data_IF_209069936292
#
_entry.id   IF_209069936292
#
_cell.length_a   1.000
_cell.length_b   1.000
_cell.length_c   1.000
_cell.angle_alpha   90.00
_cell.angle_beta   90.00
_cell.angle_gamma   90.00
#
_symmetry.space_group_name_H-M   'P 1'
#
loop_
_entity.id
_entity.type
_entity.pdbx_description
1 polymer ?
#
# COMPACT_ATOMS: atom_id res chain seq x y z
N UNK A 1 36.18 7.36 -4.14
CA UNK A 1 34.84 7.12 -3.02
C UNK A 1 35.04 8.11 -2.31
N UNK A 2 34.47 9.17 -1.31
CA UNK A 2 34.59 10.23 -0.49
C UNK A 2 35.16 9.66 0.95
N UNK A 3 35.73 10.13 1.27
CA UNK A 3 36.50 10.52 2.43
C UNK A 3 35.63 10.92 3.83
N UNK A 4 34.21 11.09 3.24
CA UNK A 4 32.83 11.18 3.88
C UNK A 4 31.80 10.53 4.75
N UNK A 5 32.10 9.76 3.78
CA UNK A 5 30.79 8.09 4.25
C UNK A 5 31.68 7.22 4.95
N UNK A 6 31.26 6.95 6.27
CA UNK A 6 32.22 6.48 7.74
C UNK A 6 31.46 4.69 7.17
N UNK A 7 31.17 4.34 6.02
CA UNK A 7 30.91 3.10 5.77
C UNK A 7 29.30 2.89 5.25
N UNK A 8 29.03 2.28 3.98
CA UNK A 8 27.78 2.39 3.12
C UNK A 8 27.43 0.80 3.87
N UNK A 9 26.26 0.55 4.09
CA UNK A 9 25.57 -0.60 4.14
C UNK A 9 25.08 -1.26 2.98
N UNK A 10 24.10 -0.23 2.62
CA UNK A 10 23.29 -0.25 1.19
C UNK A 10 22.73 1.11 0.64
N UNK A 11 22.77 0.85 -0.62
CA UNK A 11 22.04 2.07 -1.17
C UNK A 11 20.85 1.72 -2.27
N UNK A 12 20.53 2.93 -2.55
CA UNK A 12 19.62 3.25 -3.54
C UNK A 12 19.72 3.99 -5.15
N UNK A 13 19.82 3.50 -5.74
CA UNK A 13 20.29 4.58 -7.28
C UNK A 13 19.14 4.71 -7.99
N UNK A 14 18.93 5.84 -8.77
CA UNK A 14 17.85 6.22 -10.18
C UNK A 14 18.51 7.58 -10.31
N UNK A 15 18.73 7.28 -11.73
CA UNK A 15 18.75 8.12 -12.36
C UNK A 15 20.76 8.46 -12.07
N UNK A 16 21.21 9.62 -11.92
CA UNK A 16 22.59 9.47 -11.74
C UNK A 16 22.46 10.46 -9.86
N UNK A 17 21.45 10.12 -9.42
CA UNK A 17 21.27 10.53 -8.00
C UNK A 17 21.19 9.07 -7.14
N UNK A 18 22.43 9.23 -6.71
CA UNK A 18 22.56 8.01 -4.92
C UNK A 18 22.20 7.81 -3.57
N UNK A 19 21.47 7.54 -3.16
CA UNK A 19 21.42 7.16 -1.56
C UNK A 19 22.46 6.37 -0.90
N UNK A 20 22.74 6.65 -0.22
CA UNK A 20 23.74 5.83 0.54
C UNK A 20 23.50 5.83 2.09
N UNK A 21 22.80 4.86 2.09
CA UNK A 21 22.12 4.36 4.04
C UNK A 21 23.77 3.51 4.77
N UNK A 22 24.03 4.35 5.59
CA UNK A 22 25.01 3.11 6.65
C UNK A 22 25.41 4.48 7.83
N UNK A 23 26.84 4.05 7.95
CA UNK A 23 26.64 4.51 9.79
C UNK A 23 26.89 5.82 9.93
N UNK A 24 26.06 6.55 10.39
CA UNK A 24 25.88 7.91 10.67
C UNK A 24 24.80 8.68 10.08
N UNK A 25 23.43 8.25 8.84
CA UNK A 25 22.99 8.63 8.21
C UNK A 25 22.41 7.93 7.36
N UNK A 26 22.19 8.70 6.17
CA UNK A 26 22.23 8.78 4.83
C UNK A 26 22.76 10.11 4.03
N UNK A 27 23.91 9.59 2.86
CA UNK A 27 24.12 10.57 2.49
C UNK A 27 23.42 10.41 0.89
N UNK A 28 23.71 11.46 0.04
CA UNK A 28 22.57 11.46 -1.17
C UNK A 28 23.73 12.53 -2.13
N UNK A 29 23.72 11.74 -3.04
CA UNK A 29 25.18 11.96 -3.69
C UNK A 29 24.56 12.30 -5.45
N UNK A 30 24.81 13.23 -5.92
CA UNK A 30 24.95 13.19 -7.47
C UNK A 30 25.74 12.81 -8.19
N UNK A 31 25.53 11.76 -9.00
CA UNK A 31 26.73 11.34 -9.58
C UNK A 31 27.47 11.92 -11.24
N UNK A 32 27.09 12.97 -11.49
CA UNK A 32 27.08 14.08 -13.17
C UNK A 32 27.31 15.28 -12.86
N UNK A 33 28.26 15.81 -12.96
CA UNK A 33 29.79 15.21 -13.96
C UNK A 33 30.86 13.80 -13.28
N UNK A 34 31.11 14.51 -11.95
CA UNK A 34 31.74 13.62 -10.92
C UNK A 34 30.89 13.60 -9.29
N UNK A 35 31.22 12.81 -8.85
CA UNK A 35 30.60 12.97 -7.43
C UNK A 35 30.57 13.72 -6.43
N UNK A 36 29.45 14.45 -5.92
CA UNK A 36 29.45 15.46 -5.27
C UNK A 36 28.02 15.46 -4.11
N UNK A 37 28.32 15.52 -2.84
CA UNK A 37 27.30 15.19 -2.00
C UNK A 37 26.22 16.39 -1.97
N UNK A 38 24.91 16.59 -2.31
CA UNK A 38 23.35 16.99 -2.46
C UNK A 38 22.73 17.18 -1.42
N UNK A 39 22.82 16.13 -0.38
CA UNK A 39 21.92 16.32 0.94
C UNK A 39 22.27 15.27 2.02
N UNK A 40 22.00 15.64 3.14
CA UNK A 40 22.30 14.71 4.65
C UNK A 40 21.39 14.30 5.15
N UNK A 41 21.39 13.50 5.89
CA UNK A 41 20.44 13.21 6.63
C UNK A 41 21.05 12.64 7.98
N UNK A 42 21.61 12.90 9.11
CA UNK A 42 22.52 12.39 9.92
C UNK A 42 21.97 12.50 11.52
N UNK A 43 20.47 13.12 11.84
CA UNK A 43 20.24 13.79 12.88
C UNK A 43 18.98 13.59 12.81
N UNK A 44 18.06 12.50 13.04
CA UNK A 44 16.41 12.00 12.52
C UNK A 44 15.59 11.40 13.84
N UNK A 45 14.97 11.55 14.37
CA UNK A 45 13.89 10.79 15.35
C UNK A 45 14.06 9.32 15.34
N UNK A 46 14.71 8.24 16.10
CA UNK A 46 15.28 6.70 16.39
C UNK A 46 15.68 6.47 15.29
N UNK A 47 17.13 7.76 15.56
CA UNK A 47 17.81 6.70 14.72
C UNK A 47 19.01 5.53 15.45
N UNK A 48 18.77 4.87 14.42
CA UNK A 48 19.92 3.19 14.47
C UNK A 48 20.66 3.17 13.36
N UNK A 49 20.84 1.46 13.37
CA UNK A 49 21.34 1.18 12.07
C UNK A 49 20.47 1.37 10.60
N UNK A 50 21.51 2.14 10.32
CA UNK A 50 20.58 2.88 9.03
C UNK A 50 21.01 1.93 7.97
N UNK A 51 20.21 1.04 7.34
CA UNK A 51 20.25 -0.05 6.57
C UNK A 51 20.06 0.24 5.10
N UNK A 52 18.31 0.51 4.71
CA UNK A 52 18.21 0.49 3.72
C UNK A 52 16.92 1.57 3.11
N UNK A 53 16.49 1.98 1.85
CA UNK A 53 16.09 3.27 1.95
C UNK A 53 15.49 2.79 0.48
N UNK A 54 13.91 3.87 0.48
CA UNK A 54 13.61 4.05 -1.44
C UNK A 54 13.33 5.25 -1.75
N UNK A 55 13.65 6.01 -3.07
CA UNK A 55 13.27 7.34 -3.22
C UNK A 55 12.49 7.01 -4.20
N UNK A 56 11.52 8.09 -4.51
CA UNK A 56 10.38 8.64 -4.99
C UNK A 56 10.53 9.61 -5.87
N UNK A 57 11.26 10.06 -6.60
CA UNK A 57 11.39 11.75 -7.00
C UNK A 57 10.55 11.91 -7.62
N UNK A 58 9.18 11.65 -8.13
CA UNK A 58 8.08 12.53 -8.56
C UNK A 58 7.33 13.00 -7.24
N UNK A 59 7.83 12.58 -6.23
CA UNK A 59 7.23 13.01 -5.17
C UNK A 59 7.84 13.84 -3.55
N UNK A 60 9.29 13.90 -4.00
CA UNK A 60 9.96 14.43 -2.78
C UNK A 60 9.91 13.47 -1.83
N UNK A 61 9.71 11.87 -1.56
CA UNK A 61 9.66 11.10 -0.77
C UNK A 61 10.48 10.19 -0.92
N UNK A 62 11.46 9.65 0.34
CA UNK A 62 12.39 9.01 0.59
C UNK A 62 12.04 8.09 1.92
N UNK A 63 11.90 7.02 2.07
CA UNK A 63 11.50 6.26 3.51
C UNK A 63 12.88 5.41 3.69
N UNK A 64 13.33 5.42 4.28
CA UNK A 64 14.44 4.66 5.39
C UNK A 64 14.01 3.63 6.23
N UNK A 65 14.66 2.50 6.26
CA UNK A 65 14.46 1.81 7.49
C UNK A 65 15.67 1.53 8.39
N UNK A 66 15.62 2.06 9.37
CA UNK A 66 16.58 1.45 10.55
C UNK A 66 16.76 -0.08 11.01
N UNK A 67 17.38 -1.46 10.76
CA UNK A 67 17.54 -1.96 11.31
C UNK A 67 18.02 -2.47 12.86
N UNK A 68 17.29 -2.00 13.50
CA UNK A 68 16.92 -1.77 15.20
C UNK A 68 15.65 -2.34 15.70
N UNK A 69 15.72 -3.27 16.67
CA UNK A 69 14.82 -3.26 17.62
C UNK A 69 14.06 -2.17 17.55
N UNK A 70 12.34 -2.22 17.74
CA UNK A 70 11.74 -1.08 17.70
C UNK A 70 11.78 0.30 17.09
N UNK A 71 12.69 -0.03 16.00
CA UNK A 71 12.76 1.41 15.17
C UNK A 71 11.70 1.26 14.14
N UNK A 72 10.78 2.22 13.84
CA UNK A 72 10.28 2.70 12.86
C UNK A 72 10.84 3.12 11.70
N UNK A 73 10.43 3.00 10.97
CA UNK A 73 10.90 3.47 9.24
C UNK A 73 10.39 5.11 9.79
N UNK A 74 11.12 5.76 8.93
CA UNK A 74 11.05 7.06 8.92
C UNK A 74 10.73 7.67 7.37
N UNK A 75 9.56 8.58 6.90
CA UNK A 75 9.20 8.83 5.70
C UNK A 75 9.83 10.63 6.03
N UNK A 76 10.59 10.43 4.81
CA UNK A 76 11.43 11.96 4.86
C UNK A 76 10.78 12.70 3.76
N UNK A 77 10.63 13.88 3.55
CA UNK A 77 10.10 14.78 3.09
C UNK A 77 11.85 15.55 2.27
N UNK A 78 12.37 15.16 0.95
CA UNK A 78 13.48 15.78 0.61
C UNK A 78 12.80 16.43 -0.78
N UNK A 79 11.87 17.14 -0.68
CA UNK A 79 11.79 18.81 -1.45
C UNK A 79 12.85 19.55 -1.97
N UNK A 80 13.62 19.85 -0.66
CA UNK A 80 14.80 20.78 -0.41
C UNK A 80 16.30 19.29 0.02
N UNK A 81 16.97 19.27 -0.96
CA UNK A 81 18.25 18.62 -0.73
C UNK A 81 19.12 18.95 0.50
N UNK A 82 19.22 19.98 0.55
CA UNK A 82 20.22 20.97 1.57
C UNK A 82 18.95 20.66 3.14
N UNK A 83 18.04 20.36 3.57
CA UNK A 83 17.16 20.43 4.25
C UNK A 83 16.20 18.76 4.42
N UNK A 84 16.45 18.01 4.16
CA UNK A 84 15.71 16.28 4.49
C UNK A 84 15.10 16.71 6.11
N UNK A 85 13.93 16.70 5.54
CA UNK A 85 12.94 16.21 7.08
C UNK A 85 12.20 15.12 7.05
N UNK A 86 12.48 14.43 8.66
CA UNK A 86 11.48 13.46 8.75
C UNK A 86 9.95 13.79 9.32
N UNK A 87 9.02 13.49 8.12
CA UNK A 87 7.50 14.37 8.14
C UNK A 87 6.86 13.32 8.95
N UNK A 88 6.80 11.65 9.48
CA UNK A 88 6.34 10.93 9.82
C UNK A 88 6.60 9.49 9.89
N UNK A 89 6.35 8.50 10.90
CA UNK A 89 6.79 7.29 11.39
C UNK A 89 6.23 6.26 10.74
N UNK A 90 6.20 5.14 10.53
CA UNK A 90 5.35 3.76 10.39
C UNK A 90 6.24 2.60 11.21
N UNK A 91 5.43 2.04 11.88
CA UNK A 91 6.10 0.76 12.82
C UNK A 91 4.82 -0.28 12.33
N UNK A 92 5.04 -1.39 12.53
CA UNK A 92 4.39 -2.68 12.37
C UNK A 92 3.35 -2.72 13.02
N UNK A 93 3.11 -2.12 14.72
CA UNK A 93 2.21 -2.16 15.51
C UNK A 93 2.26 -3.63 16.11
N UNK A 94 2.54 -4.44 15.38
CA UNK A 94 2.21 -6.16 15.84
C UNK A 94 3.44 -6.31 17.43
N UNK A 95 4.54 -5.82 17.42
CA UNK A 95 5.36 -6.45 18.29
C UNK A 95 6.54 -4.56 18.83
N UNK A 96 6.92 -4.16 19.88
CA UNK A 96 7.42 -2.90 20.12
C UNK A 96 8.63 -3.24 20.13
N UNK A 97 9.54 -4.59 19.63
CA UNK A 97 10.45 -4.71 19.38
C UNK A 97 11.14 -5.25 17.96
N UNK A 98 9.97 -5.11 17.09
CA UNK A 98 9.84 -5.53 15.54
C UNK A 98 10.86 -4.82 14.58
N UNK A 99 11.55 -4.84 14.13
CA UNK A 99 13.12 -4.97 13.08
C UNK A 99 12.73 -4.50 12.06
N UNK A 100 12.72 -3.20 11.22
CA UNK A 100 12.17 -2.87 9.49
C UNK A 100 13.81 -3.84 8.88
N UNK A 101 14.04 -4.27 8.03
CA UNK A 101 14.78 -4.94 6.93
C UNK A 101 14.98 -3.77 5.73
N UNK A 102 14.44 -4.60 4.51
CA UNK A 102 14.23 -4.05 3.23
C UNK A 102 13.52 -3.75 2.87
N UNK A 103 13.24 -2.46 2.50
CA UNK A 103 11.49 -1.89 1.31
C UNK A 103 11.73 -1.50 0.07
N UNK A 104 10.61 -1.53 -0.26
CA UNK A 104 10.50 -0.92 -2.04
C UNK A 104 9.42 -0.25 -2.08
N UNK A 105 9.39 0.57 -2.79
CA UNK A 105 7.91 1.28 -2.83
C UNK A 105 7.62 1.19 -4.44
N UNK A 106 6.26 1.03 -4.71
CA UNK A 106 5.48 1.19 -5.50
C UNK A 106 4.10 1.47 -5.60
N UNK A 107 4.09 2.72 -6.55
CA UNK A 107 2.78 3.65 -6.18
C UNK A 107 3.12 4.63 -5.03
N UNK A 108 2.25 4.12 -4.26
CA UNK A 108 2.05 5.17 -3.14
C UNK A 108 1.97 4.08 -1.88
N UNK A 109 2.46 2.71 -1.76
CA UNK A 109 2.61 1.57 -1.37
C UNK A 109 4.02 1.66 -1.20
N UNK A 110 4.19 1.56 0.62
CA UNK A 110 5.94 1.22 1.01
C UNK A 110 5.60 -0.39 1.23
N UNK A 111 6.08 -1.27 0.57
CA UNK A 111 5.81 -2.63 1.37
C UNK A 111 7.70 -2.89 1.90
N UNK A 112 7.08 -3.72 3.05
CA UNK A 112 9.06 -3.88 4.19
C UNK A 112 8.63 -5.09 4.62
N UNK A 113 9.62 -5.77 4.17
CA UNK A 113 10.17 -7.02 5.17
C UNK A 113 10.70 -6.65 6.45
N UNK A 114 10.13 -6.80 7.70
CA UNK A 114 9.90 -6.38 8.96
C UNK A 114 10.09 -7.91 9.73
N UNK A 115 10.95 -8.37 9.42
CA UNK A 115 11.30 -9.98 10.22
C UNK A 115 10.38 -10.37 11.11
N UNK A 116 9.92 -10.61 12.21
CA UNK A 116 9.13 -11.77 12.63
C UNK A 116 7.74 -11.16 12.07
N UNK A 117 7.51 -9.74 12.11
CA UNK A 117 6.26 -9.22 11.61
C UNK A 117 5.92 -9.78 10.18
N UNK A 118 6.84 -10.29 9.56
CA UNK A 118 6.78 -10.68 7.88
C UNK A 118 6.80 -9.40 7.18
N UNK A 119 5.79 -9.64 6.15
CA UNK A 119 5.64 -8.42 5.13
C UNK A 119 4.70 -7.19 5.81
N UNK A 120 4.93 -6.35 5.86
CA UNK A 120 4.18 -4.90 6.18
C UNK A 120 3.87 -4.07 5.08
N UNK A 121 2.91 -3.42 4.86
CA UNK A 121 2.47 -2.45 3.72
C UNK A 121 1.92 -1.39 4.02
N UNK A 122 2.23 -0.07 3.72
CA UNK A 122 1.74 1.11 4.17
C UNK A 122 1.18 1.73 2.83
N UNK A 123 0.74 2.76 2.98
CA UNK A 123 -0.12 3.82 1.80
C UNK A 123 0.58 4.93 2.84
N UNK A 124 1.76 5.56 1.91
CA UNK A 124 2.00 7.26 1.77
C UNK A 124 1.81 7.86 1.23
N UNK A 125 0.20 7.87 0.73
CA UNK A 125 -0.13 9.05 -0.38
C UNK A 125 -0.27 10.23 0.42
N UNK A 126 -0.75 10.25 1.31
CA UNK A 126 -0.51 11.26 2.84
C UNK A 126 1.30 11.00 3.46
N UNK A 127 1.92 11.74 2.86
CA UNK A 127 3.37 11.37 3.50
C UNK A 127 3.40 11.79 5.35
N UNK A 128 2.47 12.90 5.31
CA UNK A 128 2.09 13.48 7.08
C UNK A 128 1.42 12.46 7.68
N UNK A 129 0.50 11.84 7.17
CA UNK A 129 -0.26 10.62 7.20
C UNK A 129 -0.57 9.32 7.19
N UNK A 130 0.22 8.47 7.00
CA UNK A 130 0.77 7.46 6.41
C UNK A 130 -0.02 6.30 7.51
N UNK A 131 -0.38 5.87 6.54
CA UNK A 131 -1.25 4.22 7.27
C UNK A 131 -1.07 3.03 6.88
N UNK A 132 -1.17 2.27 7.70
CA UNK A 132 -1.12 0.58 7.78
C UNK A 132 -2.38 0.00 7.29
N UNK A 133 -1.95 -0.61 5.62
CA UNK A 133 -3.54 -1.07 4.78
C UNK A 133 -3.23 -2.31 4.61
N UNK A 134 -2.13 -3.26 4.82
CA UNK A 134 -2.00 -4.59 5.05
C UNK A 134 -0.35 -5.11 5.38
N UNK A 135 -0.62 -6.55 5.86
CA UNK A 135 0.36 -7.25 6.27
C UNK A 135 0.31 -8.66 6.14
N UNK A 136 0.87 -9.62 5.50
CA UNK A 136 1.22 -11.20 6.14
C UNK A 136 2.61 -11.25 6.59
N UNK A 137 2.25 -12.20 7.77
CA UNK A 137 2.94 -13.10 8.63
C UNK A 137 3.66 -13.84 7.94
N UNK A 138 4.61 -13.46 7.74
CA UNK A 138 6.10 -15.08 7.15
C UNK A 138 6.21 -15.97 8.41
N UNK A 139 6.46 -15.59 9.53
CA UNK A 139 6.73 -16.15 10.64
C UNK A 139 5.68 -16.77 11.85
N UNK A 140 5.81 -18.02 12.00
CA UNK A 140 5.01 -18.97 12.35
C UNK A 140 5.03 -18.92 14.42
N UNK A 141 6.08 -18.89 14.38
CA UNK A 141 6.59 -19.16 15.61
C UNK A 141 5.93 -17.92 16.52
N UNK A 142 5.69 -18.02 17.78
CA UNK A 142 6.00 -16.76 18.68
C UNK A 142 7.35 -15.70 18.63
N UNK A 143 6.90 -14.47 18.54
CA UNK A 143 8.04 -13.22 18.26
C UNK A 143 8.95 -13.62 19.35
N UNK A 144 10.02 -13.30 19.00
CA UNK A 144 11.20 -12.88 20.15
C UNK A 144 12.23 -12.01 18.97
N UNK A 145 13.04 -11.47 19.98
CA UNK A 145 13.81 -10.46 19.85
C UNK A 145 14.48 -10.94 18.97
N UNK A 146 15.37 -10.85 17.57
CA UNK A 146 16.48 -11.26 16.89
C UNK A 146 16.37 -10.95 15.11
N UNK A 147 16.29 -11.68 14.75
CA UNK A 147 16.78 -11.91 12.90
C UNK A 147 16.59 -13.10 12.47
N UNK A 148 15.04 -13.31 12.47
CA UNK A 148 14.38 -14.20 11.90
C UNK A 148 13.14 -13.58 11.35
N UNK A 149 12.63 -14.16 10.28
CA UNK A 149 11.36 -14.15 9.36
C UNK A 149 11.65 -13.02 8.41
N UNK A 150 10.60 -12.50 7.88
CA UNK A 150 10.86 -11.53 6.41
C UNK A 150 12.51 -10.91 6.39
N UNK A 151 13.12 -11.36 5.09
CA UNK A 151 14.39 -10.41 5.17
C UNK A 151 13.99 -9.58 4.38
N UNK A 152 13.84 -9.69 2.70
CA UNK A 152 13.83 -9.21 1.94
C UNK A 152 12.63 -8.90 0.95
N UNK A 153 12.00 -8.23 0.32
CA UNK A 153 10.82 -7.60 -0.53
C UNK A 153 11.14 -7.45 -1.80
N UNK A 154 10.08 -8.43 -2.75
CA UNK A 154 10.39 -7.40 -4.17
C UNK A 154 8.72 -7.37 -4.79
N UNK A 155 8.47 -6.17 -4.57
CA UNK A 155 6.87 -5.99 -5.21
C UNK A 155 6.84 -5.23 -6.59
N UNK A 156 7.78 -5.12 -7.50
CA UNK A 156 7.77 -4.19 -8.81
C UNK A 156 7.58 -5.57 -9.96
N UNK A 157 7.55 -6.28 -9.46
CA UNK A 157 6.91 -7.43 -10.80
C UNK A 157 5.91 -7.12 -12.17
N UNK A 158 5.86 -7.55 -13.00
CA UNK A 158 4.84 -7.17 -14.05
C UNK A 158 3.80 -7.63 -13.76
N UNK A 159 3.82 -9.19 -12.99
CA UNK A 159 2.67 -9.67 -12.39
C UNK A 159 2.11 -9.08 -11.72
N UNK A 160 2.25 -8.30 -10.54
CA UNK A 160 1.64 -7.46 -9.87
C UNK A 160 2.24 -8.14 -8.45
N UNK A 161 2.47 -9.47 -8.68
CA UNK A 161 3.26 -10.06 -7.13
C UNK A 161 3.93 -9.80 -6.45
N UNK A 162 4.24 -9.94 -5.22
CA UNK A 162 4.99 -9.79 -4.17
C UNK A 162 5.60 -10.69 -3.78
N UNK A 163 7.03 -10.75 -3.74
CA UNK A 163 7.98 -11.75 -3.32
C UNK A 163 8.52 -11.22 -1.69
N UNK A 164 8.60 -12.60 -0.89
CA UNK A 164 9.33 -12.04 0.45
C UNK A 164 10.19 -13.08 0.68
N UNK A 165 11.52 -13.08 0.73
CA UNK A 165 12.41 -14.12 1.08
C UNK A 165 12.28 -13.93 2.90
N UNK A 166 11.94 -15.18 3.52
CA UNK A 166 12.72 -15.48 4.48
C UNK A 166 13.10 -16.07 5.32
N UNK A 167 14.18 -16.02 6.20
CA UNK A 167 14.99 -16.53 6.49
C UNK A 167 15.37 -18.04 7.03
N UNK A 168 14.19 -18.38 7.84
CA UNK A 168 13.80 -19.90 8.00
C UNK A 168 12.90 -20.64 7.34
N UNK A 169 11.39 -19.91 6.38
CA UNK A 169 10.57 -20.35 6.11
C UNK A 169 10.64 -20.39 4.03
N UNK A 170 11.48 -19.58 3.70
CA UNK A 170 12.14 -19.62 2.41
C UNK A 170 10.99 -18.75 1.83
N UNK A 171 10.74 -18.72 0.35
CA UNK A 171 10.32 -17.97 -1.06
C UNK A 171 8.74 -17.93 -0.26
N UNK A 172 7.84 -16.82 0.22
CA UNK A 172 6.53 -16.65 -0.16
C UNK A 172 6.26 -15.63 -1.67
N UNK A 173 5.31 -16.41 -2.42
CA UNK A 173 4.66 -15.66 -3.78
C UNK A 173 3.70 -15.17 -3.46
N UNK A 174 3.48 -13.69 -2.95
CA UNK A 174 1.70 -13.55 -2.72
C UNK A 174 1.29 -12.73 -3.65
N UNK A 175 0.46 -12.97 -4.14
CA UNK A 175 -0.82 -12.77 -5.18
C UNK A 175 -1.60 -11.64 -4.70
N UNK A 176 -1.29 -10.21 -4.93
CA UNK A 176 -2.11 -9.31 -4.96
C UNK A 176 -2.98 -9.03 -6.02
N UNK A 177 -4.20 -9.79 -5.78
CA UNK A 177 -5.07 -10.13 -6.82
C UNK A 177 -5.82 -8.51 -7.26
N UNK A 178 -5.77 -7.85 -8.30
CA UNK A 178 -6.48 -6.73 -8.34
C UNK A 178 -7.70 -7.16 -9.00
N UNK A 179 -8.44 -6.89 -7.79
CA UNK A 179 -10.36 -6.86 -8.09
C UNK A 179 -10.39 -5.36 -8.55
N UNK A 180 -11.02 -5.91 -9.87
CA UNK A 180 -11.97 -4.59 -10.30
C UNK A 180 -13.94 -4.69 -9.58
N UNK A 181 -14.04 -3.42 -8.93
CA UNK A 181 -15.71 -3.76 -8.71
C UNK A 181 -16.33 -2.97 -9.29
N UNK A 182 -17.28 -2.89 -9.63
CA UNK A 182 -18.49 -2.21 -10.26
C UNK A 182 -19.04 -2.09 -8.49
N UNK A 183 -19.16 -0.16 -8.27
CA UNK A 183 -19.60 0.36 -6.60
C UNK A 183 -20.51 0.83 -7.58
N UNK A 184 -22.10 0.29 -6.85
CA UNK A 184 -22.96 1.54 -7.16
C UNK A 184 -23.13 2.30 -5.65
N UNK A 185 -23.56 3.25 -5.98
CA UNK A 185 -23.81 4.16 -4.63
C UNK A 185 -24.85 3.82 -3.69
N UNK A 186 -24.03 3.80 -1.95
CA UNK A 186 -24.88 2.51 -1.55
C UNK A 186 -24.66 1.25 -0.83
N UNK A 187 -23.87 0.26 -2.15
CA UNK A 187 -23.27 -0.66 -1.92
C UNK A 187 -22.19 -0.93 -0.94
N UNK A 188 -21.38 -2.09 -0.64
CA UNK A 188 -20.28 -2.08 0.26
C UNK A 188 -20.29 -3.15 -0.09
N UNK A 189 -18.85 -3.57 -0.66
CA UNK A 189 -17.98 -5.00 -1.00
C UNK A 189 -17.17 -5.23 0.48
N UNK A 190 -17.06 -6.06 0.79
CA UNK A 190 -16.09 -7.07 1.73
C UNK A 190 -15.90 -8.55 1.90
N UNK A 191 -14.32 -8.11 1.91
CA UNK A 191 -13.34 -9.55 1.35
C UNK A 191 -12.31 -9.41 3.23
N UNK A 192 -12.35 -10.73 3.40
CA UNK A 192 -11.54 -10.67 4.73
C UNK A 192 -12.28 -9.34 5.51
N UNK A 193 -11.13 -8.28 6.16
CA UNK A 193 -10.73 -7.20 6.61
C UNK A 193 -11.25 -5.82 6.14
N UNK A 194 -10.92 -6.49 4.27
CA UNK A 194 -11.09 -5.39 3.64
C UNK A 194 -12.66 -4.80 2.98
N UNK A 195 -13.16 -3.85 3.60
CA UNK A 195 -14.73 -3.42 3.33
C UNK A 195 -14.43 -1.81 2.41
N UNK A 196 -15.23 -1.66 1.22
CA UNK A 196 -15.13 -0.70 -0.03
C UNK A 196 -16.42 -0.16 -0.05
N UNK A 197 -16.68 1.02 0.04
CA UNK A 197 -18.23 1.65 0.57
C UNK A 197 -17.94 2.44 -0.83
N UNK A 198 -16.76 3.08 -1.20
CA UNK A 198 -17.08 4.44 -2.60
C UNK A 198 -15.80 4.31 -3.19
N UNK A 199 -16.18 4.88 -4.70
CA UNK A 199 -14.74 4.61 -5.51
C UNK A 199 -13.89 5.22 -5.53
N UNK A 200 -12.31 3.91 -5.45
CA UNK A 200 -11.22 4.47 -5.54
C UNK A 200 -10.50 3.13 -5.41
N UNK A 201 -9.13 3.68 -4.95
CA UNK A 201 -8.06 2.40 -5.06
C UNK A 201 -8.04 1.69 -3.77
N UNK A 202 -8.06 0.64 -3.14
CA UNK A 202 -8.37 0.27 -1.89
C UNK A 202 -7.50 -0.83 -1.60
N UNK A 203 -6.21 -1.36 -0.77
CA UNK A 203 -5.53 -2.27 -0.38
C UNK A 203 -5.93 -2.89 0.97
N UNK A 204 -6.13 -4.06 1.51
CA UNK A 204 -6.29 -4.69 2.35
C UNK A 204 -6.13 -6.12 2.51
N UNK A 205 -6.03 -6.31 3.80
CA UNK A 205 -5.57 -7.78 3.85
C UNK A 205 -7.81 -8.58 3.21
N UNK A 206 -7.61 -9.62 2.62
CA UNK A 206 -9.09 -10.11 1.83
C UNK A 206 -8.43 -11.34 1.66
N UNK A 207 -9.46 -12.32 0.77
CA UNK A 207 -9.14 -13.78 0.93
C UNK A 207 -9.53 -14.16 -0.42
N UNK A 208 -8.67 -14.67 -0.77
CA UNK A 208 -8.26 -15.17 -2.44
C UNK A 208 -8.68 -16.83 -2.42
N UNK A 209 -10.11 -16.65 -3.24
CA UNK A 209 -10.54 -18.19 -3.72
C UNK A 209 -9.81 -19.36 -3.86
N UNK A 210 -8.18 -19.34 -4.06
CA UNK A 210 -7.52 -20.34 -4.41
C UNK A 210 -6.49 -20.30 -3.81
N UNK A 211 -5.75 -19.27 -3.17
CA UNK A 211 -4.99 -19.28 -2.12
C UNK A 211 -5.31 -18.68 -0.58
N UNK A 212 -6.28 -18.51 -0.30
CA UNK A 212 -6.65 -18.27 1.28
C UNK A 212 -6.36 -16.41 1.86
N UNK A 213 -5.90 -16.70 2.51
CA UNK A 213 -5.72 -14.97 3.07
C UNK A 213 -4.38 -14.59 2.06
N UNK A 214 -4.83 -13.20 1.68
CA UNK A 214 -4.26 -12.52 0.38
C UNK A 214 -3.90 -10.78 0.73
N UNK A 215 -3.36 -10.49 0.36
CA UNK A 215 -3.32 -8.84 0.11
C UNK A 215 -4.11 -8.64 -0.84
N UNK A 216 -5.14 -8.05 -1.15
CA UNK A 216 -6.00 -7.37 -1.99
C UNK A 216 -5.66 -6.30 -2.82
N UNK A 217 -6.00 -5.91 -3.53
CA UNK A 217 -6.20 -4.86 -4.28
C UNK A 217 -7.40 -4.59 -5.18
N UNK A 218 -8.02 -3.43 -4.82
CA UNK A 218 -9.18 -3.27 -5.18
C UNK A 218 -9.17 -1.97 -6.38
N UNK A 219 -9.73 -1.89 -6.96
CA UNK A 219 -9.74 -0.67 -7.72
C UNK A 219 -11.49 -0.77 -7.90
N UNK A 220 -12.06 0.12 -7.41
CA UNK A 220 -13.55 0.16 -7.27
C UNK A 220 -14.20 1.78 -7.88
N UNK A 221 -14.55 0.96 -9.20
CA UNK A 221 -15.06 2.37 -10.29
C UNK A 221 -16.58 2.38 -9.76
N UNK A 222 -16.68 3.84 -10.18
CA UNK A 222 -18.51 4.12 -10.45
C UNK A 222 -18.98 2.97 -11.32
N UNK A 223 -19.60 2.19 -11.09
CA UNK A 223 -20.60 0.88 -11.31
C UNK A 223 -21.40 2.07 -12.51
N UNK A 224 -21.69 1.54 -13.98
CA UNK A 224 -22.91 1.17 -14.47
C UNK A 224 -23.72 0.44 -13.70
N UNK A 225 -24.58 1.12 -12.88
CA UNK A 225 -25.21 0.35 -12.13
C UNK A 225 -26.81 -0.13 -13.19
N UNK A 226 -26.79 -1.05 -12.97
CA UNK A 226 -27.59 -1.35 -13.80
C UNK A 226 -29.09 -0.55 -13.19
N UNK A 227 -29.42 0.29 -13.66
CA UNK A 227 -31.07 1.13 -13.50
C UNK A 227 -31.60 -0.01 -12.84
N UNK A 228 -31.59 -0.70 -11.40
CA UNK A 228 -32.13 -1.11 -10.77
C UNK A 228 -33.93 -1.75 -11.30
N UNK A 229 -33.72 -3.27 -12.06
CA UNK A 229 -35.06 -3.53 -12.31
C UNK A 229 -36.19 -3.40 -11.27
N UNK A 230 -36.64 -1.98 -10.98
CA UNK A 230 -37.66 -1.72 -10.45
C UNK A 230 -37.61 -0.09 -9.43
N UNK A 231 -36.69 0.32 -10.03
CA UNK A 231 -36.18 1.74 -9.81
C UNK A 231 -36.66 2.28 -10.49
N UNK A 232 -37.80 2.60 -10.81
CA UNK A 232 -38.68 3.43 -11.87
C UNK A 232 -38.69 5.02 -11.42
N UNK A 233 -38.28 5.26 -9.81
CA UNK A 233 -38.45 7.13 -9.90
C UNK A 233 -36.81 7.41 -9.88
N UNK A 234 -35.79 6.56 -10.40
CA UNK A 234 -34.23 6.72 -10.55
C UNK A 234 -33.73 7.39 -9.33
N UNK A 235 -34.27 7.10 -8.09
CA UNK A 235 -33.51 7.75 -6.73
C UNK A 235 -32.01 6.38 -6.66
N UNK A 236 -31.73 5.49 -7.44
CA UNK A 236 -30.82 4.66 -7.26
C UNK A 236 -31.60 3.72 -5.60
N UNK A 237 -32.57 3.57 -5.37
CA UNK A 237 -33.13 2.77 -4.36
C UNK A 237 -34.55 1.89 -4.72
N UNK A 238 -34.72 0.68 -4.51
CA UNK A 238 -36.03 0.01 -4.42
C UNK A 238 -36.31 0.15 -3.10
N UNK A 239 -37.77 0.82 -3.10
CA UNK A 239 -38.41 1.52 -2.24
C UNK A 239 -39.93 1.18 -2.28
N UNK A 240 -40.80 2.21 -1.58
CA UNK A 240 -42.13 2.41 -1.35
C UNK A 240 -42.36 3.42 -3.01
N UNK A 241 -41.41 4.54 -3.04
CA UNK A 241 -41.58 5.47 -4.08
C UNK A 241 -41.93 4.77 -5.54
N UNK A 242 -41.26 3.55 -5.67
CA UNK A 242 -40.78 2.57 -7.04
C UNK A 242 -42.53 1.80 -7.05
N UNK A 243 -42.69 0.97 -5.82
CA UNK A 243 -44.02 0.92 -5.72
C UNK A 243 -45.19 1.37 -6.30
N UNK A 244 -45.26 2.72 -5.93
CA UNK A 244 -46.31 3.63 -5.94
C UNK A 244 -46.57 3.72 -7.91
N UNK A 245 -45.33 3.83 -8.16
CA UNK A 245 -44.72 4.15 -9.62
C UNK A 245 -45.61 3.00 -10.31
N UNK A 246 -44.83 1.77 -9.93
CA UNK A 246 -45.69 0.61 -10.53
C UNK A 246 -47.15 0.60 -10.45
N UNK A 247 -47.23 0.31 -9.39
CA UNK A 247 -48.71 0.72 -8.86
C UNK A 247 -49.68 1.83 -9.90
N UNK A 248 -49.11 3.01 -9.83
CA UNK A 248 -49.83 3.75 -10.93
C UNK A 248 -49.67 3.47 -12.35
N UNK A 249 -49.01 2.33 -12.68
CA UNK A 249 -48.91 1.42 -14.06
C UNK A 249 -49.66 0.56 -14.38
N UNK A 250 -50.47 0.00 -13.51
CA UNK A 250 -50.96 -1.12 -13.19
C UNK A 250 -52.33 -1.42 -14.02
N UNK A 251 -52.00 -2.02 -15.30
CA UNK A 251 -53.17 -2.07 -16.17
C UNK A 251 -53.08 -1.06 -17.52
N UNK A 252 -51.64 -0.63 -17.56
CA UNK A 252 -51.39 0.50 -18.45
C UNK A 252 -51.45 -0.97 -20.11
N UNK A 253 -52.07 -0.73 -21.07
CA UNK A 253 -51.79 -1.82 -21.90
C UNK A 253 -50.84 -1.30 -22.98
N UNK A 254 -50.20 -0.14 -23.29
CA UNK A 254 -49.52 0.54 -24.26
C UNK A 254 -48.61 1.33 -24.07
N UNK A 255 -47.11 1.06 -24.10
CA UNK A 255 -46.18 1.75 -23.65
C UNK A 255 -46.01 2.48 -21.94
N UNK A 256 -45.74 1.01 -21.44
CA UNK A 256 -45.81 0.77 -19.69
C UNK A 256 -44.36 1.59 -19.60
N UNK A 257 -44.46 2.19 -18.94
CA UNK A 257 -42.62 2.87 -18.38
C UNK A 257 -42.26 1.89 -17.06
N UNK A 258 -43.36 0.84 -16.98
CA UNK A 258 -42.47 0.22 -15.90
C UNK A 258 -43.12 -1.22 -16.34
N UNK A 259 -42.80 -1.68 -17.21
CA UNK A 259 -43.01 -2.92 -18.55
C UNK A 259 -41.68 -3.54 -18.31
N UNK A 260 -41.24 -4.27 -17.47
CA UNK A 260 -40.09 -4.97 -16.45
C UNK A 260 -39.49 -5.99 -17.89
N UNK A 261 -40.03 -6.81 -18.52
CA UNK A 261 -39.88 -7.31 -19.52
C UNK A 261 -40.08 -7.16 -21.20
N UNK A 262 -40.49 -6.07 -21.28
CA UNK A 262 -40.90 -5.52 -22.60
C UNK A 262 -41.78 -6.50 -23.26
N UNK A 263 -42.73 -7.09 -23.01
CA UNK A 263 -43.77 -7.80 -23.46
C UNK A 263 -44.80 -6.78 -23.78
N UNK A 264 -45.65 -5.72 -23.44
CA UNK A 264 -46.48 -4.96 -23.56
C UNK A 264 -47.29 -5.33 -23.07
N UNK A 265 -47.33 -5.77 -21.57
CA UNK A 265 -48.48 -6.43 -21.17
C UNK A 265 -48.32 -5.46 -19.43
#
# INVERSE_FOLDING_TARGET
LSPWIGGCHDLFALNDTVWVNGNGGVWVLDMNPEPHLIGLLNDYPFQGLNHSGWWVPERDVYVLADETNGSPLKVVDCSDMDDLQVVSLLSSETAEDAIPHNLMIRDDLVFVSYYHDGLQVFDIQDMSNPSKVAWYDTFEPDHHIGYAGAWGVHSALPSGRVLISDVQSGLFVLNPTPVTLDLCPGETWTSGNLTITEPGRWVGQGTDPWFGESILWAEAVPGECPTCNGDFDNNASIGVGDLQFLLAQFGCDTSCSADMNGDGA
#
